data_IF_658195187318
#
_entry.id   IF_658195187318
#
_cell.length_a   1.000
_cell.length_b   1.000
_cell.length_c   1.000
_cell.angle_alpha   90.00
_cell.angle_beta   90.00
_cell.angle_gamma   90.00
#
_symmetry.space_group_name_H-M   'P 1'
#
loop_
_entity.id
_entity.type
_entity.pdbx_description
1 polymer ?
#
# COMPACT_ATOMS: atom_id res chain seq x y z
N UNK A 1 1.49 16.99 -12.36
CA UNK A 1 0.96 17.05 -11.32
C UNK A 1 1.17 15.90 -9.82
N UNK A 2 1.79 16.25 -8.99
CA UNK A 2 1.59 15.09 -7.92
C UNK A 2 1.23 15.39 -7.04
N UNK A 3 0.49 14.54 -5.57
CA UNK A 3 0.56 14.93 -4.45
C UNK A 3 1.31 13.78 -3.89
N UNK A 4 1.61 14.33 -2.84
CA UNK A 4 2.72 13.77 -1.34
C UNK A 4 1.60 13.70 -0.30
N UNK A 5 1.76 12.53 0.43
CA UNK A 5 0.85 12.27 1.27
C UNK A 5 1.31 11.19 2.54
N UNK A 6 1.26 11.59 3.71
CA UNK A 6 1.94 10.90 5.04
C UNK A 6 1.02 10.63 5.81
N UNK A 7 1.20 9.05 6.43
CA UNK A 7 -0.24 8.28 6.82
C UNK A 7 0.85 7.59 8.12
N UNK A 8 -0.03 7.60 9.40
CA UNK A 8 0.55 6.88 10.31
C UNK A 8 0.22 5.57 10.17
N UNK A 9 1.18 4.73 10.28
CA UNK A 9 1.19 3.29 10.13
C UNK A 9 -0.07 2.17 11.34
N UNK A 10 -1.03 2.05 11.45
CA UNK A 10 -1.74 1.18 12.47
C UNK A 10 -2.11 -0.13 12.11
N UNK A 11 -1.44 -1.34 13.36
CA UNK A 11 -1.53 -2.68 12.77
C UNK A 11 -0.45 -2.78 12.32
N UNK A 12 -0.36 -4.20 12.01
CA UNK A 12 1.30 -5.10 11.31
C UNK A 12 0.86 -5.36 10.24
N UNK A 13 -0.15 -5.76 9.50
CA UNK A 13 -0.29 -6.35 8.03
C UNK A 13 0.77 -6.54 7.22
N UNK A 14 1.61 -5.02 7.09
CA UNK A 14 2.86 -5.37 6.56
C UNK A 14 3.88 -5.45 7.18
N UNK A 15 3.98 -6.12 8.43
CA UNK A 15 5.51 -6.33 8.62
C UNK A 15 5.97 -7.60 8.47
N UNK A 16 7.33 -6.78 8.13
CA UNK A 16 7.99 -6.64 8.56
C UNK A 16 8.19 -5.02 8.04
N UNK A 17 8.23 -5.19 7.15
CA UNK A 17 8.44 -4.25 5.64
C UNK A 17 8.10 -2.99 6.43
N UNK A 18 7.07 -2.66 6.73
CA UNK A 18 6.31 -1.47 7.67
C UNK A 18 5.53 -2.00 9.02
N UNK A 19 6.18 -1.03 9.95
CA UNK A 19 5.94 -1.86 11.45
C UNK A 19 4.80 -0.81 11.74
N UNK A 20 3.83 -1.12 12.66
CA UNK A 20 2.57 -0.09 14.00
C UNK A 20 3.75 0.82 14.18
N UNK A 21 3.13 1.94 13.77
CA UNK A 21 3.30 3.22 14.58
C UNK A 21 4.55 4.47 13.90
N UNK A 22 4.90 3.68 13.04
CA UNK A 22 6.12 4.16 11.44
C UNK A 22 4.85 5.20 10.48
N UNK A 23 5.78 6.06 10.28
CA UNK A 23 4.84 7.41 9.41
C UNK A 23 5.24 6.84 7.80
N UNK A 24 4.33 6.51 6.84
CA UNK A 24 4.62 6.38 5.22
C UNK A 24 4.01 7.68 4.78
N UNK A 25 5.31 8.10 3.55
CA UNK A 25 5.08 9.24 2.76
C UNK A 25 4.84 8.45 1.57
N UNK A 26 3.77 8.95 0.84
CA UNK A 26 3.14 8.64 -0.04
C UNK A 26 3.23 9.51 -1.56
N UNK A 27 3.19 8.97 -2.73
CA UNK A 27 3.36 9.80 -3.94
C UNK A 27 1.72 9.45 -5.02
N UNK A 28 1.43 10.27 -5.42
CA UNK A 28 0.59 9.88 -6.36
C UNK A 28 0.41 10.92 -7.56
N UNK A 29 0.12 10.31 -8.80
CA UNK A 29 0.28 10.73 -9.96
C UNK A 29 -0.44 10.57 -10.61
N UNK A 30 -1.33 10.84 -11.67
CA UNK A 30 -2.66 10.20 -12.49
C UNK A 30 -2.08 9.60 -13.47
N UNK A 31 -0.56 9.91 -13.72
CA UNK A 31 0.25 8.69 -14.81
C UNK A 31 1.06 8.13 -14.18
N UNK A 32 1.35 7.66 -13.09
CA UNK A 32 2.53 6.87 -12.61
C UNK A 32 2.15 5.21 -12.47
N UNK A 33 3.21 5.13 -12.99
CA UNK A 33 2.80 3.66 -13.34
C UNK A 33 2.34 2.33 -11.97
N UNK A 34 1.33 1.22 -11.83
CA UNK A 34 1.14 0.66 -11.41
C UNK A 34 2.30 -0.40 -11.04
N UNK A 35 3.28 -0.95 -10.29
CA UNK A 35 4.44 -2.00 -10.72
C UNK A 35 4.38 -3.11 -9.58
N UNK A 36 3.61 -4.21 -10.04
CA UNK A 36 3.97 -5.73 -9.28
C UNK A 36 4.98 -5.46 -7.80
N UNK A 37 5.18 -5.20 -7.08
CA UNK A 37 6.15 -5.92 -5.61
C UNK A 37 6.00 -4.57 -5.07
N UNK A 38 5.65 -3.50 -5.39
CA UNK A 38 5.54 -1.85 -4.79
C UNK A 38 4.15 -2.15 -3.81
N UNK A 39 4.50 -1.51 -2.92
CA UNK A 39 3.43 -0.72 -1.87
C UNK A 39 2.37 0.31 -2.52
N UNK A 40 1.29 0.26 -1.95
CA UNK A 40 0.36 1.55 -2.47
C UNK A 40 -0.23 1.56 -1.10
N UNK A 41 -1.31 2.57 -1.32
CA UNK A 41 -2.58 3.03 -0.73
C UNK A 41 -3.54 2.87 -0.97
N UNK A 42 -4.53 2.12 -0.63
CA UNK A 42 -5.68 2.04 -1.16
C UNK A 42 -6.57 2.40 -0.47
N UNK A 43 -7.64 2.83 -1.47
CA UNK A 43 -9.26 3.12 -1.17
C UNK A 43 -10.10 1.94 -1.52
N UNK A 44 -10.78 0.79 -0.08
CA UNK A 44 -11.22 -0.22 0.08
C UNK A 44 -12.99 0.25 0.28
N UNK A 45 -14.05 -0.09 -0.81
CA UNK A 45 -15.46 -0.02 0.12
C UNK A 45 -15.47 -0.80 1.09
N UNK A 46 -15.00 -1.63 1.91
CA UNK A 46 -15.34 -2.43 3.16
C UNK A 46 -13.83 -1.99 4.39
N UNK A 47 -12.81 -1.95 3.79
CA UNK A 47 -11.24 -1.71 5.12
C UNK A 47 -11.57 -0.23 4.80
N UNK A 48 -11.75 0.26 4.34
CA UNK A 48 -11.12 2.00 4.07
C UNK A 48 -10.03 2.04 3.41
N UNK A 49 -9.01 3.07 3.83
CA UNK A 49 -7.90 3.72 3.68
C UNK A 49 -7.17 2.54 4.19
N UNK A 50 -6.04 1.66 2.90
CA UNK A 50 -5.14 0.67 3.81
C UNK A 50 -3.84 0.52 2.81
N UNK A 51 -3.07 -0.47 3.47
CA UNK A 51 -1.57 -0.11 2.81
C UNK A 51 -1.64 -1.33 2.46
N UNK A 52 -1.07 -2.10 0.99
CA UNK A 52 -0.71 -3.39 0.99
C UNK A 52 0.39 -3.52 -0.39
N UNK A 53 0.97 -4.73 -0.58
CA UNK A 53 2.17 -4.50 -1.82
C UNK A 53 0.97 -5.30 -2.85
N UNK A 54 0.91 -4.81 -4.02
CA UNK A 54 0.69 -5.34 -5.32
C UNK A 54 1.06 -6.70 -5.69
N UNK A 55 0.48 -7.58 -5.72
CA UNK A 55 0.77 -9.13 -6.27
C UNK A 55 1.31 -8.95 -7.51
N UNK A 56 0.15 -8.69 -8.17
CA UNK A 56 -0.24 -8.63 -9.67
C UNK A 56 -1.59 -8.24 -10.00
N UNK A 57 -1.49 -7.92 -11.61
CA UNK A 57 -2.52 -7.38 -12.56
C UNK A 57 -3.08 -8.70 -13.80
N UNK A 58 -4.50 -8.94 -13.21
CA UNK A 58 -5.09 -9.88 -14.05
C UNK A 58 -5.65 -8.86 -15.14
N UNK A 59 -6.02 -10.06 -16.44
CA UNK A 59 -6.27 -9.88 -17.58
C UNK A 59 -7.84 -9.04 -17.86
N UNK A 60 -7.99 -8.72 -16.48
CA UNK A 60 -9.31 -7.56 -16.75
C UNK A 60 -8.92 -6.17 -16.73
N UNK A 61 -7.42 -6.13 -16.22
CA UNK A 61 -7.05 -5.13 -15.83
C UNK A 61 -7.16 -4.40 -14.34
N UNK A 62 -7.72 -5.31 -13.40
CA UNK A 62 -7.73 -5.32 -12.01
C UNK A 62 -6.39 -5.67 -11.26
N UNK A 63 -6.42 -5.18 -10.31
CA UNK A 63 -4.82 -5.09 -9.48
C UNK A 63 -5.43 -5.94 -7.85
N UNK A 64 -4.52 -7.10 -7.98
CA UNK A 64 -4.33 -7.80 -6.57
C UNK A 64 -3.47 -7.40 -5.63
N UNK A 65 -3.85 -7.38 -3.96
CA UNK A 65 -2.91 -6.88 -3.58
C UNK A 65 -2.87 -7.54 -2.29
N UNK A 66 -1.94 -8.02 -1.45
CA UNK A 66 -1.82 -8.63 0.19
C UNK A 66 -0.84 -8.00 0.79
N UNK A 67 -1.06 -7.81 2.50
CA UNK A 67 0.26 -7.71 2.85
C UNK A 67 1.04 -8.49 3.63
N UNK A 68 2.55 -7.82 3.94
CA UNK A 68 3.25 -8.76 4.26
C UNK A 68 3.11 -9.52 5.13
N UNK A 69 2.86 -9.39 6.17
CA UNK A 69 2.15 -10.11 7.57
C UNK A 69 1.93 -11.36 6.77
N UNK A 70 2.07 -12.57 7.67
CA UNK A 70 1.23 -13.96 7.63
C UNK A 70 -0.23 -13.94 8.35
N UNK A 71 -0.70 -13.05 9.09
CA UNK A 71 -1.83 -12.29 9.73
C UNK A 71 -2.82 -11.56 9.02
N UNK A 72 -2.08 -10.41 7.97
CA UNK A 72 -3.26 -9.78 6.98
C UNK A 72 -4.33 -10.53 6.65
N UNK A 73 -4.91 -9.47 5.93
CA UNK A 73 -6.35 -9.75 4.93
C UNK A 73 -5.70 -10.49 4.01
N UNK A 74 -6.38 -11.70 3.38
CA UNK A 74 -5.74 -12.61 2.26
C UNK A 74 -6.05 -11.60 1.26
N UNK A 75 -5.37 -11.85 -0.04
CA UNK A 75 -5.64 -11.42 -0.95
C UNK A 75 -6.84 -11.39 -1.65
N UNK A 76 -7.61 -12.76 -1.66
CA UNK A 76 -9.03 -13.34 -1.95
C UNK A 76 -10.32 -12.45 -1.33
N UNK A 77 -9.84 -12.28 -0.06
CA UNK A 77 -10.93 -11.08 0.34
C UNK A 77 -10.91 -9.95 0.34
N UNK A 78 -9.49 -9.22 -0.13
CA UNK A 78 -9.25 -7.76 -0.21
C UNK A 78 -10.01 -7.66 -1.41
N UNK A 79 -9.75 -8.63 -2.62
CA UNK A 79 -10.21 -8.63 -4.13
C UNK A 79 -10.03 -7.77 -4.98
N UNK A 80 -10.55 -7.67 -5.66
CA UNK A 80 -9.98 -7.01 -7.40
C UNK A 80 -9.91 -5.25 -7.20
N UNK A 81 -9.02 -4.72 -7.45
CA UNK A 81 -8.70 -3.70 -6.98
C UNK A 81 -8.98 -2.89 -8.52
N UNK A 82 -10.05 -1.78 -8.56
CA UNK A 82 -10.03 -0.63 -10.05
C UNK A 82 -8.41 0.21 -9.78
N UNK A 83 -8.01 0.38 -10.59
CA UNK A 83 -6.95 1.40 -10.70
C UNK A 83 -7.46 2.71 -9.89
N UNK A 84 -8.46 3.42 -10.22
CA UNK A 84 -9.10 4.26 -9.28
C UNK A 84 -9.24 4.21 -7.82
N UNK A 85 -8.96 3.23 -6.90
CA UNK A 85 -8.85 2.75 -5.99
C UNK A 85 -7.13 3.59 -5.34
N UNK A 86 -6.52 3.32 -6.08
CA UNK A 86 -5.05 3.22 -5.76
C UNK A 86 -4.68 4.87 -5.99
N UNK A 87 -4.45 5.46 -4.52
CA UNK A 87 -4.19 6.73 -4.22
C UNK A 87 -2.87 6.99 -3.84
N UNK A 88 -1.73 6.41 -4.21
CA UNK A 88 -0.52 6.52 -3.67
C UNK A 88 0.40 5.40 -3.69
N UNK A 89 1.76 5.20 -3.81
CA UNK A 89 2.62 4.64 -3.43
C UNK A 89 3.81 5.14 -2.59
N UNK A 90 3.55 4.22 -1.75
CA UNK A 90 4.43 4.19 -0.84
C UNK A 90 5.99 4.28 -0.48
N UNK A 91 6.38 5.48 -0.95
CA UNK A 91 8.06 5.67 -1.27
C UNK A 91 8.77 5.44 -0.42
N UNK A 92 8.67 6.09 1.20
CA UNK A 92 9.14 5.15 2.14
C UNK A 92 8.82 5.63 3.35
N UNK A 93 9.38 4.77 4.67
CA UNK A 93 8.54 5.05 6.20
C UNK A 93 9.83 5.40 7.12
N UNK A 94 9.11 6.60 7.51
CA UNK A 94 10.26 6.90 9.29
C UNK A 94 9.69 6.14 10.06
N UNK A 95 10.53 5.66 10.69
CA UNK A 95 10.45 5.23 12.62
C UNK A 95 11.51 6.24 13.20
N UNK A 96 11.14 6.64 14.31
CA UNK A 96 11.79 7.72 15.18
C UNK A 96 13.11 6.84 15.98
N UNK A 97 12.75 5.51 15.71
CA UNK A 97 14.05 4.79 16.31
C UNK A 97 15.09 4.40 15.27
N UNK A 98 14.95 4.21 14.68
CA UNK A 98 15.78 3.44 13.33
C UNK A 98 15.71 4.36 11.81
N UNK A 99 14.73 5.20 11.80
CA UNK A 99 15.31 6.15 10.70
C UNK A 99 14.36 5.72 9.54
N UNK A 100 15.06 5.97 8.45
CA UNK A 100 13.85 5.93 7.05
C UNK A 100 14.33 4.44 6.18
N UNK A 101 12.95 3.99 5.75
CA UNK A 101 13.30 2.88 5.13
C UNK A 101 12.35 2.60 4.17
N UNK A 102 12.77 1.82 2.86
CA UNK A 102 12.09 1.77 1.45
C UNK A 102 11.39 0.65 1.49
N UNK A 103 10.56 0.44 1.76
CA UNK A 103 9.61 -0.81 1.47
C UNK A 103 9.65 -1.28 -0.16
#
# INVERSE_FOLDING_TARGET
MFTLGIDKIVGDSMSPSIKDGNYAISFYSKRMKIIPTKVYRLSHPQFGSIIKRLSYKDDNGNFWFKGDSHNSTSLKKIGAIAKGQINGRILLTINSKTGISFP
#
